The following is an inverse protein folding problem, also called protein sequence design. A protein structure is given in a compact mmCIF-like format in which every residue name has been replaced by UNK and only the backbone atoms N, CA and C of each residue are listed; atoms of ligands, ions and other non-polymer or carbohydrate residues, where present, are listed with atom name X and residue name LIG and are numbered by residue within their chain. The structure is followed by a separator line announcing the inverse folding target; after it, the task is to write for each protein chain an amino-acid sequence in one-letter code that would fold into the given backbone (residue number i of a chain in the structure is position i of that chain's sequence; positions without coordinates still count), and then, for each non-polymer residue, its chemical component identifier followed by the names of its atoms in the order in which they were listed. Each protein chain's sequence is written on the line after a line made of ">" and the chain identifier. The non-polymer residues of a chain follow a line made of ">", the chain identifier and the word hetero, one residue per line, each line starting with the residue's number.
data_IF_929127961408
#
_entry.id   IF_929127961408
#
_cell.length_a   1.000
_cell.length_b   1.000
_cell.length_c   1.000
_cell.angle_alpha   90.00
_cell.angle_beta   90.00
_cell.angle_gamma   90.00
#
_symmetry.space_group_name_H-M   'P 1'
#
loop_
_entity.id
_entity.type
_entity.pdbx_description
1 polymer ?
#
# COMPACT_ATOMS: atom_id res chain seq x y z
N UNK A 1 7.52 8.04 8.27
CA UNK A 1 6.64 8.59 9.75
C UNK A 1 6.11 7.96 10.44
N UNK A 2 5.59 8.23 12.02
CA UNK A 2 5.56 7.84 12.33
C UNK A 2 4.27 8.29 13.83
N UNK A 3 2.94 7.96 13.88
CA UNK A 3 2.00 9.00 14.44
C UNK A 3 1.31 8.36 15.28
N UNK A 4 0.66 8.84 16.38
CA UNK A 4 -0.14 8.45 17.16
C UNK A 4 -1.87 9.29 17.11
N UNK A 5 -3.24 8.29 17.70
CA UNK A 5 -4.09 8.94 17.49
C UNK A 5 -4.05 9.23 19.13
N UNK A 6 -4.71 10.45 19.44
CA UNK A 6 -5.26 11.06 20.92
C UNK A 6 -6.78 10.58 21.30
N UNK A 7 -7.82 9.95 20.13
CA UNK A 7 -8.90 9.39 20.33
C UNK A 7 -8.87 8.01 20.94
N UNK A 8 -8.69 7.06 19.95
CA UNK A 8 -8.01 5.58 20.24
C UNK A 8 -6.90 5.46 20.75
N UNK A 9 -5.51 5.69 20.95
CA UNK A 9 -4.80 5.42 21.63
C UNK A 9 -3.96 4.33 20.50
N UNK A 10 -4.29 4.47 18.77
CA UNK A 10 -3.37 3.96 18.07
C UNK A 10 -1.75 4.42 18.33
N UNK A 11 -1.23 3.65 17.39
CA UNK A 11 0.39 4.63 17.14
C UNK A 11 0.57 3.65 16.33
N UNK A 12 1.45 3.82 15.10
CA UNK A 12 1.83 3.28 13.82
C UNK A 12 2.41 4.07 12.92
N UNK A 13 2.83 3.85 11.44
CA UNK A 13 3.29 4.53 10.08
C UNK A 13 1.91 5.52 9.61
N UNK A 14 2.48 7.10 9.46
CA UNK A 14 1.25 8.07 8.53
C UNK A 14 1.39 7.39 7.29
N UNK A 15 -0.11 7.37 7.16
CA UNK A 15 -0.46 7.08 5.49
C UNK A 15 -1.24 8.46 4.69
N UNK A 16 -0.81 8.79 4.06
CA UNK A 16 -1.74 9.84 3.37
C UNK A 16 -2.84 10.23 3.98
N UNK A 17 -3.21 11.24 4.10
CA UNK A 17 -4.60 12.65 4.90
C UNK A 17 -4.18 12.29 6.33
N UNK A 18 -3.12 11.75 6.83
CA UNK A 18 -2.77 12.30 8.24
C UNK A 18 -4.05 11.48 9.30
N UNK A 19 -5.26 10.54 8.59
CA UNK A 19 -6.05 9.93 9.71
C UNK A 19 -5.75 8.43 10.23
N UNK A 20 -6.38 8.34 11.63
CA UNK A 20 -6.52 7.76 12.09
C UNK A 20 -7.27 6.14 11.48
N UNK A 21 -6.45 5.29 11.18
CA UNK A 21 -7.13 3.71 10.31
C UNK A 21 -8.38 3.29 11.09
N UNK A 22 -8.49 3.88 12.39
CA UNK A 22 -9.44 2.84 13.68
C UNK A 22 -10.36 3.71 13.69
N UNK A 23 -10.47 5.36 13.64
CA UNK A 23 -11.06 6.03 14.28
C UNK A 23 -11.75 7.68 13.17
N UNK A 24 -10.61 7.50 12.16
CA UNK A 24 -10.72 8.46 11.22
C UNK A 24 -10.27 9.94 12.02
N UNK A 25 -9.49 9.96 13.56
CA UNK A 25 -9.30 11.21 13.80
C UNK A 25 -7.48 11.82 13.48
N UNK A 26 -7.89 12.30 13.56
CA UNK A 26 -6.29 13.21 12.83
C UNK A 26 -5.42 13.00 13.92
N UNK A 27 -4.25 12.33 13.23
CA UNK A 27 -2.98 11.94 14.02
C UNK A 27 -1.99 13.07 14.18
N UNK A 28 -1.39 12.84 15.41
CA UNK A 28 -0.03 13.41 15.86
C UNK A 28 1.02 12.94 15.30
N UNK A 29 2.01 13.48 15.06
CA UNK A 29 3.13 12.86 15.08
C UNK A 29 4.14 12.62 16.20
N UNK A 30 4.60 11.19 16.47
CA UNK A 30 5.36 10.89 17.39
C UNK A 30 7.13 11.49 17.38
N UNK A 31 7.22 12.14 18.21
CA UNK A 31 8.49 12.79 18.56
C UNK A 31 9.86 11.84 18.73
N UNK A 32 10.77 12.21 18.26
CA UNK A 32 12.38 11.13 18.52
C UNK A 32 12.53 11.07 19.84
N UNK A 33 12.01 12.47 20.85
CA UNK A 33 12.08 12.04 22.21
C UNK A 33 11.29 10.57 22.78
N UNK A 34 9.88 11.21 22.21
CA UNK A 34 8.80 10.16 23.07
C UNK A 34 9.44 8.81 22.72
N UNK A 35 10.25 8.53 21.14
CA UNK A 35 10.16 7.06 20.53
C UNK A 35 11.40 7.01 21.56
N UNK A 36 12.06 7.38 22.23
CA UNK A 36 13.35 6.94 23.18
C UNK A 36 13.14 6.86 24.33
N UNK A 37 12.18 7.87 24.71
CA UNK A 37 11.53 7.78 26.64
C UNK A 37 10.77 6.47 26.79
N UNK A 38 10.02 6.19 25.51
CA UNK A 38 9.01 4.73 25.87
C UNK A 38 9.42 3.42 24.94
N UNK A 39 10.76 3.85 24.26
CA UNK A 39 11.23 2.48 23.87
C UNK A 39 10.33 1.87 23.07
N UNK A 40 9.65 2.87 21.83
CA UNK A 40 8.56 2.54 21.13
C UNK A 40 8.86 3.27 19.47
N UNK A 41 9.52 2.31 18.18
CA UNK A 41 9.84 2.56 16.85
C UNK A 41 10.67 3.49 17.29
N UNK A 42 11.93 2.92 17.86
CA UNK A 42 13.31 3.16 18.19
C UNK A 42 13.97 1.74 17.28
N UNK A 43 15.65 1.47 17.41
CA UNK A 43 15.97 0.57 16.77
C UNK A 43 15.81 -0.53 17.67
N UNK A 44 15.89 -0.74 19.06
CA UNK A 44 15.29 -1.99 19.61
C UNK A 44 13.62 -2.03 19.05
N UNK A 45 12.79 -1.30 19.27
CA UNK A 45 12.08 -1.59 19.06
C UNK A 45 11.99 -2.50 17.47
N UNK A 46 12.22 -2.37 16.71
CA UNK A 46 12.67 -2.95 15.53
C UNK A 46 13.54 -4.28 15.80
N UNK A 47 14.03 -4.39 16.52
CA UNK A 47 15.04 -5.56 16.39
C UNK A 47 14.15 -6.61 17.47
N UNK A 48 13.46 -5.93 18.48
CA UNK A 48 12.25 -7.12 18.83
C UNK A 48 10.79 -7.13 18.15
N UNK A 49 10.80 -6.36 17.30
CA UNK A 49 9.79 -7.06 16.42
C UNK A 49 10.62 -8.03 15.57
N UNK A 50 11.68 -7.97 15.29
CA UNK A 50 12.45 -9.28 14.15
C UNK A 50 12.78 -10.51 15.31
N UNK A 51 12.93 -10.30 16.43
CA UNK A 51 13.35 -11.46 17.21
C UNK A 51 12.32 -12.43 17.11
N UNK A 52 10.90 -11.67 17.76
CA UNK A 52 9.18 -12.15 17.69
C UNK A 52 9.17 -13.48 16.37
N UNK A 53 10.09 -13.18 15.43
CA UNK A 53 9.99 -13.77 14.31
C UNK A 53 11.26 -15.22 14.23
N UNK A 54 12.16 -15.20 15.06
CA UNK A 54 12.69 -15.94 15.28
C UNK A 54 12.93 -17.10 16.15
N UNK A 55 11.46 -16.65 17.28
CA UNK A 55 11.68 -17.90 17.95
C UNK A 55 10.85 -19.12 17.75
N UNK A 56 10.99 -19.93 18.52
CA UNK A 56 10.39 -21.27 18.08
C UNK A 56 9.07 -21.45 19.10
N UNK A 57 9.10 -20.72 20.38
CA UNK A 57 8.04 -21.49 21.11
C UNK A 57 6.45 -20.55 21.11
N UNK A 58 5.22 -20.88 20.78
CA UNK A 58 4.60 -19.83 21.44
C UNK A 58 4.33 -19.13 22.79
N UNK A 59 4.97 -19.88 23.66
CA UNK A 59 4.94 -19.59 24.88
C UNK A 59 6.21 -18.18 25.02
N UNK A 60 7.03 -18.16 24.38
CA UNK A 60 8.22 -17.24 24.57
C UNK A 60 7.89 -16.41 23.28
N UNK A 61 6.98 -15.86 22.24
CA UNK A 61 6.81 -15.22 21.31
C UNK A 61 5.13 -14.17 22.16
N UNK A 62 4.67 -14.73 22.96
CA UNK A 62 3.29 -14.52 23.63
C UNK A 62 4.37 -13.65 24.41
N UNK A 63 5.47 -14.04 25.39
CA UNK A 63 5.48 -13.09 26.24
C UNK A 63 6.79 -12.05 25.97
N UNK A 64 6.92 -12.10 24.48
CA UNK A 64 7.68 -10.69 23.66
C UNK A 64 6.73 -9.93 23.13
N UNK A 65 5.65 -10.20 22.80
CA UNK A 65 4.34 -9.77 22.37
C UNK A 65 3.48 -9.21 23.47
N UNK A 66 3.66 -9.65 24.59
CA UNK A 66 3.44 -8.53 25.58
C UNK A 66 4.41 -8.00 26.04
N UNK A 67 5.51 -7.99 26.12
CA UNK A 67 6.67 -6.74 26.13
C UNK A 67 6.53 -5.47 25.21
N UNK A 68 5.97 -6.01 23.94
CA UNK A 68 5.83 -5.22 22.75
C UNK A 68 4.42 -4.03 23.48
N UNK A 69 3.65 -4.60 23.73
CA UNK A 69 2.23 -4.00 24.20
C UNK A 69 2.38 -3.22 24.96
N UNK A 70 3.06 -3.61 26.34
CA UNK A 70 3.16 -3.08 27.31
C UNK A 70 3.65 -1.39 27.34
N UNK A 71 4.94 -1.66 26.45
CA UNK A 71 6.03 -0.78 26.21
C UNK A 71 4.44 0.67 25.16
N UNK A 72 3.53 0.08 24.46
CA UNK A 72 2.89 1.15 23.67
C UNK A 72 1.84 1.53 25.03
N UNK A 73 0.93 0.71 25.90
CA UNK A 73 0.70 0.85 27.18
C UNK A 73 0.78 1.64 27.99
N UNK A 74 2.46 1.88 28.42
CA UNK A 74 2.80 2.82 29.03
C UNK A 74 3.00 4.56 28.38
N UNK A 75 3.24 4.35 27.18
CA UNK A 75 3.02 5.32 26.19
C UNK A 75 1.72 6.10 26.35
N UNK A 76 0.42 5.09 26.40
CA UNK A 76 -0.72 5.68 26.01
C UNK A 76 -1.46 6.19 27.71
N UNK A 77 -0.75 5.64 28.64
CA UNK A 77 -1.06 5.90 29.95
C UNK A 77 -0.69 7.66 30.37
N UNK A 78 0.85 7.84 29.98
CA UNK A 78 1.02 9.11 30.42
C UNK A 78 1.02 9.97 29.49
N UNK A 79 0.67 9.88 28.43
CA UNK A 79 0.76 11.08 27.25
C UNK A 79 -0.32 10.85 26.26
N UNK A 80 -1.36 9.69 26.54
CA UNK A 80 -2.61 10.13 26.19
C UNK A 80 -3.92 9.89 26.42
N UNK A 81 -3.95 9.16 27.78
CA UNK A 81 -5.14 8.82 28.83
C UNK A 81 -5.94 10.17 29.43
N UNK A 82 -5.41 11.31 29.76
CA UNK A 82 -5.73 12.59 30.02
C UNK A 82 -5.82 13.32 28.75
N UNK A 83 -6.20 13.22 28.11
CA UNK A 83 -7.00 13.39 26.76
C UNK A 83 -8.74 13.39 26.83
N UNK A 84 -9.50 14.43 26.55
CA UNK A 84 -10.54 14.43 26.51
C UNK A 84 -11.20 13.38 25.46
N UNK A 85 -10.90 13.30 24.71
CA UNK A 85 -11.19 12.48 23.54
C UNK A 85 -10.95 11.44 23.88
N UNK A 86 -9.95 10.86 24.77
CA UNK A 86 -9.72 9.67 24.52
C UNK A 86 -11.00 8.58 25.07
N UNK A 87 -10.73 7.74 24.06
CA UNK A 87 -11.92 6.38 24.98
C UNK A 87 -10.97 5.56 25.32
N UNK A 88 -11.40 5.27 26.44
CA UNK A 88 -10.94 3.89 26.73
C UNK A 88 -11.38 2.14 25.95
N UNK A 89 -12.56 2.15 25.88
CA UNK A 89 -13.17 1.41 25.56
C UNK A 89 -12.88 0.86 23.84
N UNK A 90 -12.82 2.02 22.90
CA UNK A 90 -11.45 2.48 21.81
C UNK A 90 -10.13 1.50 21.52
N UNK A 91 -9.43 2.12 22.92
CA UNK A 91 -8.44 1.84 23.33
C UNK A 91 -8.04 0.44 23.61
N UNK A 92 -8.74 -0.37 24.29
CA UNK A 92 -8.99 -1.59 24.48
C UNK A 92 -9.41 -3.16 23.20
N UNK A 93 -10.35 -2.12 22.78
CA UNK A 93 -10.30 -3.10 21.49
C UNK A 93 -9.81 -2.91 20.62
N UNK A 94 -8.59 -2.04 20.08
CA UNK A 94 -7.13 -1.66 19.61
C UNK A 94 -6.27 -2.64 20.00
N UNK A 95 -6.32 -2.68 21.72
CA UNK A 95 -5.10 -3.57 22.15
C UNK A 95 -5.38 -5.28 21.53
N UNK A 96 -6.59 -5.36 21.76
CA UNK A 96 -7.19 -6.74 21.04
C UNK A 96 -6.54 -6.97 19.89
N UNK A 97 -7.12 -6.34 19.09
CA UNK A 97 -6.90 -6.21 17.64
C UNK A 97 -5.43 -6.42 17.04
N UNK A 98 -4.57 -5.16 18.17
CA UNK A 98 -3.09 -5.49 17.71
C UNK A 98 -2.69 -6.85 17.82
N UNK A 99 -3.25 -7.69 19.16
CA UNK A 99 -2.62 -8.73 19.77
C UNK A 99 -2.87 -9.89 19.19
N UNK A 100 -4.43 -9.83 18.56
CA UNK A 100 -4.69 -10.95 17.79
C UNK A 100 -3.88 -11.10 15.95
N UNK A 101 -3.75 -9.75 15.78
CA UNK A 101 -2.85 -9.38 14.30
C UNK A 101 -1.41 -9.86 14.52
N UNK A 102 -0.91 -9.43 15.66
CA UNK A 102 0.39 -10.25 16.20
C UNK A 102 0.14 -11.59 16.10
N UNK A 103 -0.40 -12.77 16.95
CA UNK A 103 -0.46 -13.86 17.01
C UNK A 103 -0.97 -14.31 15.53
N UNK A 104 -1.70 -13.55 15.05
CA UNK A 104 -1.99 -14.28 13.82
C UNK A 104 -0.89 -14.42 12.72
N UNK A 105 -0.21 -13.05 12.66
CA UNK A 105 1.24 -13.26 12.19
C UNK A 105 1.84 -13.91 12.65
N UNK A 106 2.26 -14.64 13.82
CA UNK A 106 3.33 -15.82 14.39
C UNK A 106 2.54 -17.24 13.96
N UNK A 107 1.12 -17.84 14.18
CA UNK A 107 0.13 -18.44 13.25
C UNK A 107 0.42 -18.75 11.95
N UNK A 108 0.23 -17.68 11.13
CA UNK A 108 0.56 -17.96 9.77
C UNK A 108 2.16 -18.61 9.41
N UNK A 109 3.10 -18.06 10.46
CA UNK A 109 4.09 -18.16 10.19
C UNK A 109 4.32 -20.04 10.80
N UNK A 110 4.07 -20.44 11.68
CA UNK A 110 3.85 -21.78 12.35
C UNK A 110 2.85 -22.71 11.34
N UNK A 111 2.36 -21.75 10.90
CA UNK A 111 1.53 -23.13 9.74
C UNK A 111 2.48 -23.22 8.08
N UNK A 112 3.35 -22.34 8.30
CA UNK A 112 4.57 -22.47 7.23
C UNK A 112 6.07 -23.06 7.47
N UNK A 113 5.92 -23.42 9.21
CA UNK A 113 6.71 -23.94 9.50
C UNK A 113 6.51 -25.75 9.72
N UNK A 114 5.48 -25.87 10.24
CA UNK A 114 4.90 -27.52 10.39
C UNK A 114 4.01 -27.91 9.36
N UNK A 115 4.75 -28.84 9.14
CA UNK A 115 3.72 -29.73 7.36
C UNK A 115 2.84 -30.33 7.87
N UNK A 116 1.66 -29.96 6.81
CA UNK A 116 1.07 -30.62 5.84
C UNK A 116 0.06 -29.78 5.15
N UNK A 117 0.26 -28.75 4.58
CA UNK A 117 0.56 -27.71 3.39
C UNK A 117 1.78 -27.68 2.52
N UNK A 118 2.34 -28.02 2.99
CA UNK A 118 4.05 -27.41 2.59
C UNK A 118 4.55 -27.82 0.86
N UNK A 119 3.69 -28.86 0.26
CA UNK A 119 4.43 -28.92 -1.03
C UNK A 119 3.39 -27.91 -1.72
N UNK A 120 1.85 -27.23 -1.17
CA UNK A 120 1.25 -26.72 -1.95
C UNK A 120 1.54 -25.11 -1.89
N UNK A 121 2.33 -24.86 -0.62
CA UNK A 121 2.45 -23.31 -0.18
C UNK A 121 4.17 -22.69 -1.36
N UNK A 122 4.67 -23.44 -1.15
CA UNK A 122 6.42 -23.06 -1.69
C UNK A 122 6.01 -22.48 -3.21
N UNK A 123 5.19 -23.11 -3.69
CA UNK A 123 4.73 -22.94 -5.08
C UNK A 123 3.31 -21.30 -5.25
N UNK A 124 3.21 -20.93 -4.10
CA UNK A 124 1.68 -20.33 -4.31
C UNK A 124 3.28 -19.11 -5.26
N UNK A 125 3.57 -18.14 -4.47
CA UNK A 125 4.69 -17.11 -5.04
C UNK A 125 6.02 -17.89 -5.19
N UNK A 126 6.14 -17.91 -6.69
CA UNK A 126 7.97 -18.45 -7.11
C UNK A 126 7.92 -17.59 -7.96
N UNK A 127 9.17 -17.17 -8.30
CA UNK A 127 10.10 -16.93 -9.15
C UNK A 127 10.13 -17.52 -10.25
N UNK A 128 9.91 -17.08 -11.72
CA UNK A 128 9.74 -18.39 -12.51
C UNK A 128 10.32 -17.52 -13.96
N UNK A 129 11.57 -18.48 -14.50
CA UNK A 129 11.78 -17.50 -15.34
C UNK A 129 11.22 -17.79 -16.88
N UNK A 130 11.98 -17.33 -18.37
CA UNK A 130 11.51 -17.75 -19.33
C UNK A 130 12.46 -17.94 -20.25
N UNK A 131 12.94 -19.28 -20.65
CA UNK A 131 13.93 -19.46 -21.55
C UNK A 131 14.16 -18.60 -22.81
N UNK A 132 12.94 -18.86 -23.12
CA UNK A 132 13.22 -17.66 -24.52
C UNK A 132 13.75 -16.16 -24.21
N UNK A 133 13.31 -15.57 -23.56
CA UNK A 133 13.70 -14.27 -23.67
C UNK A 133 14.23 -13.40 -22.14
N UNK A 134 14.44 -14.71 -21.02
CA UNK A 134 15.67 -14.24 -20.06
C UNK A 134 14.51 -13.51 -18.69
N UNK A 135 13.35 -13.08 -19.22
CA UNK A 135 12.30 -12.54 -18.16
C UNK A 135 11.97 -13.29 -16.98
N UNK A 136 12.29 -12.85 -15.46
CA UNK A 136 12.12 -13.28 -14.27
C UNK A 136 10.58 -12.58 -13.94
N UNK A 137 9.79 -13.36 -13.48
CA UNK A 137 8.47 -12.84 -13.24
C UNK A 137 8.40 -13.41 -11.64
N UNK A 138 7.45 -13.22 -11.06
CA UNK A 138 6.94 -13.65 -10.03
C UNK A 138 5.71 -13.92 -10.10
N UNK A 139 5.46 -15.69 -10.34
CA UNK A 139 4.01 -15.79 -10.36
C UNK A 139 2.82 -15.91 -9.06
N UNK A 140 1.99 -15.52 -9.11
CA UNK A 140 1.08 -15.76 -8.12
C UNK A 140 -0.21 -16.36 -9.14
N UNK A 141 -0.92 -17.76 -7.79
CA UNK A 141 -1.90 -17.77 -7.90
C UNK A 141 -3.49 -16.74 -7.99
N UNK A 142 -4.42 -16.85 -8.45
CA UNK A 142 -5.52 -15.84 -8.56
C UNK A 142 -6.46 -16.73 -7.25
N UNK A 143 -7.34 -16.17 -6.93
CA UNK A 143 -8.23 -16.27 -6.17
C UNK A 143 -8.39 -17.54 -6.50
N UNK A 144 -8.76 -18.52 -7.67
CA UNK A 144 -9.25 -19.67 -7.85
C UNK A 144 -8.17 -20.86 -8.28
N UNK A 145 -6.75 -20.16 -7.77
CA UNK A 145 -5.62 -21.55 -7.77
C UNK A 145 -5.49 -21.19 -9.34
N UNK A 146 -5.41 -20.73 -10.11
CA UNK A 146 -4.98 -20.43 -11.45
C UNK A 146 -3.60 -19.85 -10.87
N UNK A 147 -2.81 -20.25 -12.75
CA UNK A 147 -1.39 -19.82 -12.47
C UNK A 147 -1.07 -19.92 -13.95
N UNK A 148 -0.92 -18.32 -13.94
CA UNK A 148 -0.73 -18.00 -15.51
C UNK A 148 1.12 -18.35 -15.67
N UNK A 149 1.43 -19.56 -16.37
CA UNK A 149 2.35 -20.06 -16.49
C UNK A 149 3.02 -19.20 -17.82
N UNK A 150 3.10 -18.83 -18.43
CA UNK A 150 3.07 -17.71 -19.70
C UNK A 150 4.07 -16.11 -19.47
N UNK A 151 4.84 -16.35 -20.08
CA UNK A 151 5.59 -15.11 -19.90
C UNK A 151 4.91 -13.77 -20.32
N UNK A 152 4.43 -13.00 -19.63
CA UNK A 152 4.12 -11.35 -19.95
C UNK A 152 4.67 -10.67 -20.85
N UNK A 153 6.05 -11.31 -21.20
CA UNK A 153 6.47 -10.48 -22.79
C UNK A 153 6.49 -11.01 -24.29
N UNK A 154 6.70 -12.40 -24.00
CA UNK A 154 6.68 -12.77 -24.77
C UNK A 154 5.94 -14.17 -25.09
N UNK A 155 5.03 -14.08 -23.91
CA UNK A 155 4.07 -15.40 -24.03
C UNK A 155 4.42 -16.68 -23.94
N UNK A 156 5.68 -17.11 -24.25
CA UNK A 156 6.26 -18.12 -24.41
C UNK A 156 6.19 -18.98 -22.62
N UNK A 157 6.08 -19.83 -22.02
CA UNK A 157 5.46 -20.89 -20.91
C UNK A 157 7.00 -20.14 -19.59
N UNK A 158 6.91 -20.50 -18.76
CA UNK A 158 8.11 -20.14 -18.03
C UNK A 158 7.61 -20.97 -16.90
N UNK A 159 9.05 -21.10 -16.44
CA UNK A 159 9.67 -22.17 -15.70
C UNK A 159 10.23 -21.76 -13.90
N UNK A 160 9.78 -22.52 -12.86
CA UNK A 160 10.27 -22.19 -11.58
C UNK A 160 12.05 -21.93 -12.22
N UNK A 161 12.54 -20.67 -11.14
CA UNK A 161 13.97 -20.45 -10.74
C UNK A 161 14.32 -21.78 -9.75
N UNK A 162 15.51 -22.03 -10.34
CA UNK A 162 15.81 -23.35 -9.01
C UNK A 162 16.67 -22.50 -8.17
N UNK A 163 16.97 -23.16 -7.05
CA UNK A 163 16.93 -22.50 -5.69
C UNK A 163 18.36 -22.50 -5.47
N UNK A 164 19.27 -22.67 -6.12
CA UNK A 164 20.48 -22.33 -6.31
C UNK A 164 20.65 -20.47 -7.04
N UNK A 165 19.57 -20.34 -7.51
CA UNK A 165 19.64 -18.91 -7.63
C UNK A 165 18.45 -17.83 -6.65
N UNK A 166 18.31 -18.75 -5.83
CA UNK A 166 17.45 -17.73 -4.65
C UNK A 166 18.14 -17.52 -3.55
N UNK A 167 17.87 -16.23 -2.96
CA UNK A 167 18.18 -15.09 -2.05
C UNK A 167 17.41 -15.78 -0.99
N UNK A 168 18.61 -15.97 0.00
CA UNK A 168 18.16 -16.68 1.54
C UNK A 168 17.59 -17.92 1.58
N UNK A 169 17.85 -18.49 0.20
CA UNK A 169 16.24 -20.04 0.58
C UNK A 169 14.86 -19.47 0.48
N UNK A 170 15.03 -18.06 -0.09
CA UNK A 170 13.60 -17.37 -0.66
C UNK A 170 13.53 -17.50 -1.94
N UNK A 171 12.08 -18.89 -2.70
CA UNK A 171 11.72 -18.94 -3.90
C UNK A 171 10.95 -17.34 -4.62
N UNK A 172 10.95 -16.42 -3.56
CA UNK A 172 10.41 -15.38 -4.44
C UNK A 172 11.67 -13.98 -4.45
N UNK A 173 12.86 -14.48 -3.86
CA UNK A 173 13.81 -13.46 -4.09
C UNK A 173 15.10 -13.68 -4.64
N UNK A 174 15.37 -12.88 -5.58
CA UNK A 174 16.77 -13.21 -6.58
C UNK A 174 17.38 -11.99 -6.52
N UNK A 175 18.97 -11.54 -6.33
CA UNK A 175 19.57 -10.54 -6.55
C UNK A 175 20.09 -10.55 -8.19
N UNK A 176 20.14 -9.43 -8.57
CA UNK A 176 20.76 -8.58 -10.04
C UNK A 176 22.42 -10.04 -10.51
N UNK A 177 22.87 -10.09 -9.69
CA UNK A 177 23.97 -10.98 -9.98
C UNK A 177 23.69 -12.30 -9.93
N UNK A 178 23.06 -13.16 -9.54
CA UNK A 178 21.64 -14.45 -9.63
C UNK A 178 21.03 -14.22 -10.71
N UNK A 179 20.47 -12.84 -11.35
CA UNK A 179 19.77 -13.35 -12.44
C UNK A 179 20.57 -12.96 -13.37
N UNK A 180 21.90 -12.58 -13.61
CA UNK A 180 22.84 -12.45 -15.04
C UNK A 180 23.24 -14.13 -15.01
N UNK A 181 23.75 -14.28 -13.23
CA UNK A 181 24.17 -16.20 -13.94
C UNK A 181 22.65 -17.19 -14.20
N UNK A 182 21.61 -16.65 -13.97
CA UNK A 182 20.60 -17.44 -14.45
C UNK A 182 20.26 -17.34 -15.83
N UNK A 183 20.60 -16.32 -16.11
CA UNK A 183 20.96 -15.66 -17.60
C UNK A 183 22.01 -16.34 -18.60
N UNK A 184 23.51 -16.56 -18.38
CA UNK A 184 24.02 -17.06 -18.71
C UNK A 184 24.11 -18.76 -18.76
N UNK A 185 23.81 -18.95 -17.36
CA UNK A 185 23.96 -20.52 -17.47
C UNK A 185 22.58 -21.59 -17.83
N UNK A 186 21.42 -20.60 -17.92
CA UNK A 186 19.80 -21.46 -18.32
C UNK A 186 19.18 -20.96 -19.44
N UNK A 187 19.70 -19.27 -19.49
CA UNK A 187 18.33 -18.76 -20.37
C UNK A 187 19.59 -19.15 -22.07
N UNK A 188 20.59 -18.24 -22.06
CA UNK A 188 21.67 -18.43 -23.15
C UNK A 188 22.09 -19.81 -23.67
N UNK A 189 21.75 -20.53 -23.13
CA UNK A 189 21.95 -22.31 -23.46
C UNK A 189 21.11 -23.06 -23.88
N UNK A 190 19.91 -22.21 -23.54
CA UNK A 190 18.25 -23.16 -23.89
C UNK A 190 18.16 -23.35 -25.38
N UNK A 191 17.88 -24.41 -25.73
CA UNK A 191 17.38 -24.28 -27.53
C UNK A 191 16.14 -23.32 -27.86
N UNK A 192 15.38 -23.12 -26.92
CA UNK A 192 14.48 -22.30 -26.94
C UNK A 192 14.77 -20.06 -26.82
N UNK A 193 15.76 -20.45 -26.73
CA UNK A 193 16.15 -19.07 -26.58
C UNK A 193 16.60 -18.04 -27.79
N UNK A 194 16.12 -16.78 -27.53
CA UNK A 194 15.87 -16.02 -28.56
C UNK A 194 16.83 -14.62 -28.57
N UNK A 195 17.46 -14.33 -28.91
CA UNK A 195 18.36 -13.24 -28.79
C UNK A 195 17.93 -11.87 -28.82
N UNK A 196 16.87 -11.65 -30.14
CA UNK A 196 16.49 -10.68 -30.59
C UNK A 196 15.29 -10.11 -28.81
N UNK A 197 14.50 -11.20 -28.63
CA UNK A 197 13.71 -10.77 -27.62
C UNK A 197 14.66 -10.40 -26.55
N UNK A 198 15.45 -10.90 -26.03
CA UNK A 198 16.36 -10.68 -24.91
C UNK A 198 16.74 -9.68 -24.97
N UNK A 199 17.92 -9.39 -25.80
CA UNK A 199 18.08 -7.61 -25.78
C UNK A 199 17.44 -7.09 -25.95
N UNK A 200 15.97 -6.90 -26.31
CA UNK A 200 14.82 -5.71 -26.46
C UNK A 200 13.48 -5.80 -25.64
N UNK A 201 13.70 -6.79 -24.80
CA UNK A 201 12.72 -6.64 -23.14
C UNK A 201 12.61 -6.29 -22.39
N UNK A 202 13.85 -5.14 -22.37
CA UNK A 202 14.11 -4.16 -20.65
C UNK A 202 13.47 -2.92 -21.49
N UNK A 203 14.27 -2.65 -22.37
CA UNK A 203 13.25 -1.39 -23.03
C UNK A 203 12.04 -1.46 -23.82
N UNK A 204 11.58 -2.92 -23.92
CA UNK A 204 10.01 -2.69 -24.78
C UNK A 204 8.94 -2.87 -23.06
N UNK A 205 9.57 -3.42 -22.09
CA UNK A 205 8.81 -3.24 -21.07
C UNK A 205 9.28 -1.94 -20.13
N UNK A 206 10.32 -0.70 -20.34
CA UNK A 206 9.84 -0.07 -19.64
C UNK A 206 9.28 0.82 -20.67
N UNK A 207 9.37 0.89 -21.89
CA UNK A 207 8.03 1.29 -22.55
C UNK A 207 6.52 1.28 -22.28
N UNK A 208 6.63 0.29 -22.29
CA UNK A 208 5.25 -0.04 -21.46
C UNK A 208 4.73 0.41 -20.31
N UNK A 209 6.06 0.42 -19.16
CA UNK A 209 5.30 1.03 -17.83
C UNK A 209 5.45 2.29 -17.48
N UNK A 210 6.44 3.14 -18.83
CA UNK A 210 5.81 4.82 -19.16
C UNK A 210 4.67 5.09 -19.89
N UNK A 211 4.19 4.48 -20.35
CA UNK A 211 2.60 4.24 -21.63
C UNK A 211 1.79 4.01 -20.53
N UNK A 212 1.48 2.73 -19.27
CA UNK A 212 0.79 2.86 -18.51
C UNK A 212 1.04 4.19 -17.58
N UNK A 213 2.17 4.45 -17.15
CA UNK A 213 2.22 5.44 -16.34
C UNK A 213 1.78 7.18 -16.39
N UNK A 214 1.61 6.90 -17.91
CA UNK A 214 1.15 8.29 -18.89
C UNK A 214 -0.62 8.35 -18.59
N UNK A 215 -1.22 6.57 -18.84
CA UNK A 215 -2.37 6.76 -18.81
C UNK A 215 -3.08 6.58 -17.29
N UNK A 216 -2.67 6.30 -16.50
CA UNK A 216 -2.59 6.51 -14.96
C UNK A 216 -2.89 7.78 -14.55
N UNK A 217 -1.71 8.70 -14.61
CA UNK A 217 -1.72 10.15 -15.02
C UNK A 217 -3.15 10.89 -15.35
N UNK A 218 -3.42 10.69 -16.66
CA UNK A 218 -4.54 10.90 -17.35
C UNK A 218 -5.84 10.56 -16.59
N UNK A 219 -5.98 9.20 -16.31
CA UNK A 219 -7.10 8.71 -15.36
C UNK A 219 -7.45 9.56 -13.87
N UNK A 220 -6.25 9.58 -13.77
CA UNK A 220 -5.94 10.73 -11.84
C UNK A 220 -6.11 11.85 -12.21
N UNK A 221 -6.09 12.55 -13.24
CA UNK A 221 -6.65 13.27 -13.66
C UNK A 221 -8.30 14.10 -14.23
N UNK A 222 -8.34 13.06 -14.47
CA UNK A 222 -9.90 12.79 -14.65
C UNK A 222 -10.90 12.79 -13.76
N UNK A 223 -10.56 11.32 -12.87
CA UNK A 223 -10.58 11.22 -11.53
C UNK A 223 -11.19 12.79 -10.24
N UNK A 224 -9.28 13.91 -10.65
CA UNK A 224 -9.75 14.98 -10.24
C UNK A 224 -10.49 15.70 -10.28
N UNK A 225 -11.15 15.90 -11.53
CA UNK A 225 -11.11 16.90 -12.40
C UNK A 225 -10.42 17.99 -12.62
N UNK A 226 -9.21 17.68 -12.88
CA UNK A 226 -8.59 18.16 -14.01
C UNK A 226 -8.05 17.95 -15.01
N UNK A 227 -8.40 17.12 -15.85
CA UNK A 227 -8.07 16.61 -17.14
C UNK A 227 -8.52 17.62 -17.65
N UNK A 228 -9.25 18.47 -17.51
CA UNK A 228 -9.82 20.06 -19.02
C UNK A 228 -9.76 21.21 -17.84
N UNK A 229 -8.35 22.34 -18.07
CA UNK A 229 -8.01 23.09 -18.01
C UNK A 229 -9.67 24.01 -17.98
N UNK A 230 -9.53 25.10 -17.23
CA UNK A 230 -10.44 25.90 -18.09
C UNK A 230 -9.93 27.51 -18.50
N UNK A 231 -10.57 28.09 -19.07
CA UNK A 231 -9.82 29.29 -20.09
C UNK A 231 -9.38 30.93 -19.04
N UNK A 232 -10.13 30.26 -17.98
CA UNK A 232 -10.26 31.33 -16.77
C UNK A 232 -8.92 31.28 -15.92
N UNK A 233 -7.99 30.11 -16.04
CA UNK A 233 -6.87 29.69 -15.12
C UNK A 233 -7.80 29.86 -13.52
N UNK A 234 -8.96 29.66 -13.22
CA UNK A 234 -9.64 29.52 -11.89
C UNK A 234 -9.24 27.72 -11.69
N UNK A 235 -9.54 27.87 -9.89
CA UNK A 235 -9.60 26.42 -9.72
C UNK A 235 -10.75 26.01 -8.18
N UNK A 236 -11.07 25.26 -7.98
CA UNK A 236 -12.03 25.58 -7.05
C UNK A 236 -11.56 25.28 -6.04
N UNK A 237 -12.28 26.17 -5.03
CA UNK A 237 -11.58 26.18 -3.34
C UNK A 237 -11.68 24.92 -2.81
N UNK A 238 -12.32 24.41 -2.95
CA UNK A 238 -12.85 23.01 -2.08
C UNK A 238 -12.90 21.67 -2.52
N UNK A 239 -11.83 21.44 -4.03
CA UNK A 239 -11.38 20.56 -4.21
C UNK A 239 -10.72 20.34 -5.22
N UNK A 240 -10.07 21.78 -5.51
CA UNK A 240 -8.89 21.66 -6.75
C UNK A 240 -9.16 21.50 -7.85
N UNK A 241 -10.45 21.22 -8.38
CA UNK A 241 -10.91 20.85 -9.73
C UNK A 241 -10.32 21.98 -10.54
N UNK A 242 -9.86 21.70 -11.72
CA UNK A 242 -9.84 23.08 -12.89
C UNK A 242 -11.12 22.94 -13.85
N UNK A 243 -12.17 21.60 -13.60
CA UNK A 243 -13.44 21.57 -14.63
C UNK A 243 -14.21 22.94 -13.98
N UNK A 244 -14.04 23.61 -14.41
CA UNK A 244 -15.15 24.66 -13.38
C UNK A 244 -15.69 25.62 -15.09
N UNK A 245 -16.89 25.92 -15.31
CA UNK A 245 -17.97 26.50 -15.62
C UNK A 245 -18.47 27.79 -15.19
N UNK A 246 -18.72 28.84 -15.70
CA UNK A 246 -19.01 30.14 -15.52
C UNK A 246 -20.43 30.14 -15.26
N UNK A 247 -21.36 30.37 -14.45
CA UNK A 247 -23.25 30.27 -14.18
C UNK A 247 -23.66 31.54 -15.14
N UNK A 248 -24.30 31.28 -15.95
CA UNK A 248 -24.77 31.77 -16.44
C UNK A 248 -25.84 32.52 -15.83
N UNK A 249 -26.35 33.95 -16.04
CA UNK A 249 -27.25 35.37 -16.13
C UNK A 249 -28.50 34.10 -16.11
N UNK A 250 -28.84 33.17 -17.00
CA UNK A 250 -30.02 32.63 -17.30
C UNK A 250 -30.13 31.37 -16.28
N UNK A 251 -29.16 30.48 -16.06
CA UNK A 251 -29.52 29.30 -14.60
C UNK A 251 -29.27 29.88 -13.50
N UNK A 252 -28.93 31.65 -13.36
CA UNK A 252 -29.25 31.54 -12.17
C UNK A 252 -30.94 32.29 -11.85
N UNK A 253 -31.53 33.16 -13.15
CA UNK A 253 -32.59 33.44 -13.16
C UNK A 253 -33.69 32.44 -12.93
N UNK A 254 -33.61 30.89 -13.53
CA UNK A 254 -33.97 29.59 -13.38
C UNK A 254 -34.30 29.43 -11.74
N UNK A 255 -32.90 29.13 -11.44
CA UNK A 255 -32.76 28.95 -10.08
C UNK A 255 -33.34 29.69 -9.19
N UNK A 256 -33.55 31.25 -9.32
CA UNK A 256 -34.46 32.01 -8.66
C UNK A 256 -35.76 31.77 -8.88
N UNK A 257 -36.56 31.35 -10.56
CA UNK A 257 -37.62 31.24 -10.13
C UNK A 257 -38.11 30.28 -9.68
N UNK A 258 -37.80 28.89 -9.14
CA UNK A 258 -37.91 27.59 -8.61
C UNK A 258 -37.49 27.48 -7.11
N UNK A 259 -36.87 28.35 -6.74
CA UNK A 259 -36.37 28.81 -5.33
C UNK A 259 -37.18 30.18 -4.53
N UNK A 260 -37.14 30.78 -5.30
CA UNK A 260 -37.15 32.02 -4.46
C UNK A 260 -36.29 32.82 -4.16
N UNK A 261 -36.47 33.25 -3.17
CA UNK A 261 -35.60 34.11 -1.88
C UNK A 261 -34.56 33.30 -1.49
N UNK A 262 -34.88 31.70 -1.63
CA UNK A 262 -33.66 30.80 -1.08
C UNK A 262 -32.16 30.99 -2.17
N UNK A 263 -32.76 31.51 -3.16
CA UNK A 263 -31.45 31.95 -3.91
C UNK A 263 -30.40 33.07 -3.91
N UNK A 264 -30.35 33.51 -2.97
CA UNK A 264 -29.52 34.85 -2.88
C UNK A 264 -28.32 34.11 -2.73
N UNK A 265 -27.74 33.08 -2.17
CA UNK A 265 -26.96 32.12 -2.00
C UNK A 265 -26.00 32.29 -3.31
N UNK A 266 -26.48 31.71 -3.91
CA UNK A 266 -26.31 31.52 -5.36
C UNK A 266 -26.16 32.20 -6.67
N UNK A 267 -26.62 33.22 -6.39
CA UNK A 267 -27.10 34.42 -7.27
C UNK A 267 -25.78 35.27 -7.53
N UNK A 268 -25.06 35.47 -5.88
CA UNK A 268 -23.66 35.98 -5.75
C UNK A 268 -22.34 35.43 -6.40
N UNK A 269 -23.03 33.78 -6.53
CA UNK A 269 -21.63 33.21 -6.92
C UNK A 269 -21.39 33.06 -8.47
N UNK A 270 -20.03 32.87 -8.82
CA UNK A 270 -19.89 33.25 -10.25
C UNK A 270 -19.53 32.21 -10.85
N UNK A 271 -19.16 31.02 -10.30
CA UNK A 271 -18.27 29.83 -10.70
C UNK A 271 -18.96 28.27 -10.18
N UNK A 272 -19.35 27.61 -11.14
CA UNK A 272 -19.25 26.32 -10.53
C UNK A 272 -18.24 25.43 -11.21
N UNK A 273 -17.88 24.27 -9.57
CA UNK A 273 -17.25 23.29 -10.18
C UNK A 273 -17.80 21.76 -10.39
N UNK A 274 -17.81 21.41 -11.89
CA UNK A 274 -18.00 19.73 -12.37
C UNK A 274 -18.10 18.81 -11.71
N UNK A 275 -17.03 19.10 -10.68
CA UNK A 275 -16.44 17.76 -10.01
C UNK A 275 -17.04 17.50 -8.65
N UNK A 276 -17.09 18.26 -7.78
CA UNK A 276 -17.61 18.83 -6.54
C UNK A 276 -19.30 19.14 -6.47
N UNK A 277 -19.92 19.19 -7.33
CA UNK A 277 -20.95 20.06 -8.21
C UNK A 277 -21.28 21.34 -7.12
N UNK A 278 -20.25 22.21 -6.62
CA UNK A 278 -20.32 23.01 -5.89
C UNK A 278 -20.01 24.86 -6.54
N UNK A 279 -21.26 25.79 -5.79
CA UNK A 279 -20.70 26.73 -6.57
C UNK A 279 -19.83 27.58 -5.75
N UNK A 280 -19.03 28.73 -6.10
CA UNK A 280 -18.50 29.60 -5.46
C UNK A 280 -18.26 31.10 -6.62
#
# INVERSE_FOLDING_TARGET
>A
MVGYCKKCGFIGGVVFNKKCKNCGTKLNLLSEEMKQKYRIFNDEWSALVFEIRKLNTDQEKSKRIEELLSRKDNFIKNEVANNPLFSIEEYENQVKKDKQNLCDVSQYQENKVNGQQVENSIYAHALHYCKKCGRVVLIVADKTGYKDDTCDYCKSKVYPVPEKYWLDGSASLITNEQKELLREELVKTSPEFDQYLFDHRDGDLHKRWNEQEAKFALVKAISEGRDKGNKFGIECPYCHATNIRKITATSKAMHTALVGIFSMGRNSKQWHCDHCNSDF
#
